data_IF_669528280711
#
_entry.id   IF_669528280711
#
_cell.length_a   1.000
_cell.length_b   1.000
_cell.length_c   1.000
_cell.angle_alpha   90.00
_cell.angle_beta   90.00
_cell.angle_gamma   90.00
#
_symmetry.space_group_name_H-M   'P 1'
#
loop_
_entity.id
_entity.type
_entity.pdbx_description
1 polymer ?
#
# COMPACT_ATOMS: atom_id res chain seq x y z
N UNK A 1 20.13 -5.98 3.42
CA UNK A 1 19.66 -4.73 2.09
C UNK A 1 19.66 -3.70 3.22
N UNK A 2 20.12 -2.55 2.40
CA UNK A 2 19.93 -1.25 2.60
C UNK A 2 18.57 -0.77 2.30
N UNK A 3 17.39 -0.16 3.40
CA UNK A 3 16.25 0.42 2.94
C UNK A 3 16.20 1.48 3.27
N UNK A 4 15.47 2.13 1.84
CA UNK A 4 15.29 3.74 1.43
C UNK A 4 14.67 4.02 2.54
N UNK A 5 15.49 5.20 3.18
CA UNK A 5 14.57 6.11 4.47
C UNK A 5 13.60 7.15 3.34
N UNK A 6 12.32 7.59 3.69
CA UNK A 6 11.40 8.08 2.97
C UNK A 6 11.82 9.29 3.48
N UNK A 7 12.15 10.54 2.31
CA UNK A 7 12.17 11.88 2.04
C UNK A 7 11.07 12.91 2.13
N UNK A 8 10.48 14.13 2.95
CA UNK A 8 9.46 14.52 3.16
C UNK A 8 9.77 16.08 2.70
N UNK A 9 9.10 16.49 1.70
CA UNK A 9 9.25 17.90 1.04
C UNK A 9 7.86 18.44 1.32
N UNK A 10 7.59 20.16 1.56
CA UNK A 10 6.72 20.39 1.62
C UNK A 10 5.89 21.47 0.52
N UNK A 11 6.50 21.74 -0.47
CA UNK A 11 6.95 22.05 -1.57
C UNK A 11 6.96 21.78 -2.94
N UNK A 12 6.63 21.72 -4.39
CA UNK A 12 6.71 20.98 -5.25
C UNK A 12 8.22 22.36 -5.59
N UNK A 13 9.22 23.08 -5.16
CA UNK A 13 10.35 23.69 -5.57
C UNK A 13 11.42 22.78 -4.27
N UNK A 14 10.57 22.44 -3.35
CA UNK A 14 11.31 21.50 -2.57
C UNK A 14 12.00 20.32 -3.19
N UNK A 15 10.99 19.72 -3.69
CA UNK A 15 10.37 18.16 -4.38
C UNK A 15 11.62 18.37 -6.09
N UNK A 16 11.38 19.48 -6.57
CA UNK A 16 12.28 19.79 -6.99
C UNK A 16 13.51 19.54 -6.93
N UNK A 17 14.27 20.58 -6.14
CA UNK A 17 15.59 20.81 -5.79
C UNK A 17 16.08 19.04 -5.28
N UNK A 18 14.84 18.28 -4.51
CA UNK A 18 15.64 17.21 -4.10
C UNK A 18 15.88 16.35 -5.40
N UNK A 19 14.73 15.89 -6.31
CA UNK A 19 14.57 15.42 -7.13
C UNK A 19 16.10 15.70 -7.84
N UNK A 20 16.71 16.58 -8.30
CA UNK A 20 17.47 17.01 -9.40
C UNK A 20 18.83 16.56 -8.50
N UNK A 21 19.07 16.21 -7.00
CA UNK A 21 19.91 16.33 -6.08
C UNK A 21 19.91 14.70 -5.75
N UNK A 22 19.02 14.07 -6.35
CA UNK A 22 19.21 12.56 -6.35
C UNK A 22 19.41 12.21 -7.69
N UNK A 23 19.30 13.14 -8.86
CA UNK A 23 19.74 12.50 -10.08
C UNK A 23 21.41 12.61 -10.63
N UNK A 24 21.21 13.48 -9.46
CA UNK A 24 23.22 13.99 -9.53
C UNK A 24 23.18 13.82 -11.46
N UNK A 25 23.14 14.48 -12.08
CA UNK A 25 23.36 14.42 -13.71
C UNK A 25 23.11 13.14 -14.61
N UNK A 26 22.43 12.29 -13.93
CA UNK A 26 22.03 11.02 -14.40
C UNK A 26 21.05 10.97 -15.55
N UNK A 27 20.80 10.78 -16.35
CA UNK A 27 19.51 10.46 -17.32
C UNK A 27 18.54 9.97 -16.83
N UNK A 28 16.86 9.78 -17.18
CA UNK A 28 16.21 9.26 -16.43
C UNK A 28 15.37 9.19 -17.68
N UNK A 29 13.80 8.56 -17.12
CA UNK A 29 12.87 7.91 -17.90
C UNK A 29 12.09 8.52 -16.77
N UNK A 30 11.11 8.96 -17.06
CA UNK A 30 9.64 8.78 -15.87
C UNK A 30 9.00 8.20 -16.58
N UNK A 31 8.16 7.44 -15.26
CA UNK A 31 7.34 7.02 -15.66
C UNK A 31 5.83 7.19 -14.83
N UNK A 32 5.21 7.07 -15.32
CA UNK A 32 3.65 7.63 -14.96
C UNK A 32 2.48 7.34 -15.47
N UNK A 33 1.15 7.11 -14.78
CA UNK A 33 -0.19 7.24 -15.72
C UNK A 33 -0.98 8.46 -15.65
N UNK A 34 -2.01 7.96 -16.98
CA UNK A 34 -2.90 9.33 -17.38
C UNK A 34 -3.58 9.96 -16.61
N UNK A 35 -3.69 9.57 -15.47
CA UNK A 35 -4.51 10.62 -14.32
C UNK A 35 -3.66 11.51 -13.60
N UNK A 36 -2.32 11.37 -13.16
CA UNK A 36 -1.15 11.68 -12.54
C UNK A 36 -0.73 12.59 -13.25
N UNK A 37 -0.33 11.90 -14.84
CA UNK A 37 -0.21 12.81 -15.98
C UNK A 37 -0.87 13.91 -15.76
N UNK A 38 -2.10 14.12 -16.14
CA UNK A 38 -3.02 15.34 -16.04
C UNK A 38 -2.95 16.01 -14.92
N UNK A 39 -2.81 15.30 -13.57
CA UNK A 39 -3.17 16.04 -12.69
C UNK A 39 -1.86 16.35 -11.79
N UNK A 40 -0.52 15.65 -11.64
CA UNK A 40 0.78 15.87 -10.82
C UNK A 40 2.03 16.61 -11.64
N UNK A 41 2.02 16.23 -13.23
CA UNK A 41 2.85 16.37 -14.16
C UNK A 41 3.28 18.15 -13.99
N UNK A 42 2.20 18.78 -14.22
CA UNK A 42 2.32 20.39 -14.25
C UNK A 42 2.86 20.44 -12.78
N UNK A 43 2.87 20.13 -11.80
CA UNK A 43 3.11 20.54 -10.46
C UNK A 43 4.55 20.39 -10.36
N UNK A 44 5.48 19.96 -11.47
CA UNK A 44 6.84 19.84 -11.48
C UNK A 44 7.38 20.29 -12.89
N UNK A 45 6.53 20.73 -13.59
CA UNK A 45 6.69 21.18 -15.18
C UNK A 45 8.03 21.80 -15.24
N UNK A 46 8.20 23.01 -14.31
CA UNK A 46 9.61 23.88 -14.08
C UNK A 46 10.73 22.75 -13.57
N UNK A 47 10.59 21.77 -13.28
CA UNK A 47 11.74 20.66 -12.97
C UNK A 47 12.00 19.97 -14.18
N UNK A 48 10.60 19.50 -14.98
CA UNK A 48 10.63 18.54 -16.27
C UNK A 48 11.76 20.08 -17.64
N UNK A 49 11.19 21.17 -17.48
CA UNK A 49 11.62 22.15 -18.05
C UNK A 49 13.42 22.43 -18.06
N UNK A 50 13.68 22.34 -16.96
CA UNK A 50 15.08 22.40 -16.26
C UNK A 50 15.79 20.95 -16.56
N UNK A 51 15.18 20.36 -16.13
CA UNK A 51 15.67 18.69 -16.40
C UNK A 51 14.87 17.41 -17.38
N UNK A 52 15.41 17.54 -18.46
CA UNK A 52 14.47 17.49 -19.47
C UNK A 52 14.58 15.50 -19.31
N UNK A 53 13.78 14.29 -19.32
CA UNK A 53 13.92 13.03 -19.27
C UNK A 53 13.95 12.56 -20.51
N UNK A 54 14.66 11.67 -20.66
CA UNK A 54 14.61 10.53 -21.75
C UNK A 54 13.48 10.52 -22.23
N UNK A 55 12.41 10.24 -21.44
CA UNK A 55 11.18 10.05 -22.10
C UNK A 55 10.40 10.17 -20.83
N UNK A 56 8.76 10.26 -21.39
CA UNK A 56 7.72 10.72 -20.06
C UNK A 56 6.82 9.70 -20.35
N UNK A 57 7.19 8.33 -20.24
CA UNK A 57 6.00 7.12 -20.45
C UNK A 57 4.72 7.05 -19.71
N UNK A 58 3.53 7.20 -20.33
CA UNK A 58 1.90 7.25 -19.47
C UNK A 58 1.55 5.37 -19.72
N UNK A 59 1.41 5.35 -18.53
CA UNK A 59 0.74 4.02 -18.80
C UNK A 59 -0.89 3.89 -18.08
N UNK A 60 -1.90 2.69 -18.38
CA UNK A 60 -3.20 2.53 -18.05
C UNK A 60 -3.32 3.19 -16.72
N UNK A 61 -3.98 3.88 -16.34
CA UNK A 61 -4.14 4.14 -14.57
C UNK A 61 -4.91 3.14 -14.01
N UNK A 62 -4.43 2.66 -12.51
CA UNK A 62 -5.17 1.53 -11.92
C UNK A 62 -4.23 0.27 -12.13
N UNK A 63 -5.02 -0.61 -11.53
CA UNK A 63 -4.20 -1.97 -11.26
C UNK A 63 -4.00 -2.52 -12.76
N UNK A 64 -4.65 -2.00 -13.83
CA UNK A 64 -4.75 -2.51 -14.89
C UNK A 64 -2.94 -2.59 -15.96
N UNK A 65 -2.54 -1.54 -15.08
CA UNK A 65 -0.96 -1.53 -15.72
C UNK A 65 0.07 -2.65 -14.92
N UNK A 66 -0.56 -3.18 -14.15
CA UNK A 66 0.22 -4.42 -13.10
C UNK A 66 0.52 -5.62 -14.19
N UNK A 67 0.78 -6.05 -15.31
CA UNK A 67 0.68 -6.92 -16.29
C UNK A 67 1.85 -7.30 -16.43
N UNK A 68 2.06 -8.61 -17.29
CA UNK A 68 3.63 -9.08 -18.25
C UNK A 68 3.34 -8.72 -18.88
N UNK A 69 2.65 -7.78 -20.17
CA UNK A 69 2.49 -7.16 -21.39
C UNK A 69 2.47 -5.66 -21.19
N UNK A 70 2.39 -5.40 -20.04
CA UNK A 70 3.39 -3.77 -19.58
C UNK A 70 3.88 -3.89 -19.57
N UNK A 71 4.80 -4.48 -19.07
CA UNK A 71 6.15 -4.61 -18.59
C UNK A 71 7.14 -5.01 -19.85
N UNK A 72 6.51 -5.86 -20.79
CA UNK A 72 7.45 -6.73 -22.04
C UNK A 72 7.67 -4.96 -22.57
N UNK A 73 6.20 -4.27 -22.85
CA UNK A 73 6.21 -2.80 -23.32
C UNK A 73 7.15 -2.02 -22.84
N UNK A 74 7.26 -1.85 -21.72
CA UNK A 74 8.88 -1.16 -21.18
C UNK A 74 9.74 -1.46 -21.33
N UNK A 75 9.86 -2.81 -21.53
CA UNK A 75 11.65 -3.34 -21.47
C UNK A 75 11.79 -2.98 -22.81
N UNK A 76 10.99 -3.34 -23.81
CA UNK A 76 11.12 -3.19 -25.59
C UNK A 76 11.43 -1.14 -25.54
N UNK A 77 10.47 -0.56 -24.78
CA UNK A 77 10.86 1.09 -25.38
C UNK A 77 12.27 1.57 -24.50
N UNK A 78 12.78 0.93 -23.35
CA UNK A 78 13.70 1.29 -22.66
C UNK A 78 15.45 0.37 -23.50
N UNK A 79 15.35 -0.38 -24.54
CA UNK A 79 16.21 -0.87 -25.20
C UNK A 79 16.00 0.13 -26.55
N UNK A 80 15.47 0.64 -26.76
CA UNK A 80 15.15 1.49 -28.43
C UNK A 80 15.11 2.88 -27.70
N UNK A 81 15.52 3.37 -26.62
CA UNK A 81 15.88 4.40 -25.76
C UNK A 81 17.44 4.53 -25.38
N UNK A 82 18.14 3.08 -25.77
CA UNK A 82 19.53 2.71 -24.93
C UNK A 82 19.74 3.36 -23.70
N UNK A 83 18.68 2.80 -22.43
CA UNK A 83 18.37 2.82 -21.45
C UNK A 83 19.96 2.01 -20.75
N UNK A 84 20.64 2.42 -20.11
CA UNK A 84 22.14 1.88 -19.19
C UNK A 84 21.57 1.53 -17.99
N UNK A 85 22.29 0.79 -17.04
CA UNK A 85 22.56 0.67 -15.86
C UNK A 85 22.77 1.84 -14.78
N UNK A 86 23.45 2.59 -15.51
CA UNK A 86 23.40 4.14 -14.79
C UNK A 86 22.40 5.54 -15.04
N UNK A 87 21.25 5.15 -15.71
CA UNK A 87 20.16 5.77 -16.03
C UNK A 87 19.40 5.57 -14.58
N UNK A 88 18.42 6.41 -14.88
CA UNK A 88 17.58 5.97 -13.36
C UNK A 88 16.05 5.94 -13.82
N UNK A 89 15.35 5.28 -13.53
CA UNK A 89 13.81 5.13 -13.70
C UNK A 89 13.14 6.32 -12.24
N UNK A 90 12.08 6.95 -13.08
CA UNK A 90 11.47 7.78 -11.86
C UNK A 90 9.94 7.77 -11.38
N UNK A 91 9.27 6.90 -10.77
CA UNK A 91 8.15 6.68 -10.87
C UNK A 91 7.42 7.72 -10.13
N UNK A 92 6.03 8.85 -10.81
CA UNK A 92 5.46 9.51 -10.33
C UNK A 92 3.98 8.96 -10.51
N UNK A 93 3.45 8.15 -9.32
CA UNK A 93 2.57 7.54 -9.60
C UNK A 93 1.62 6.90 -7.67
N UNK A 94 0.50 6.14 -8.43
CA UNK A 94 -0.06 5.65 -6.90
C UNK A 94 0.55 4.51 -6.53
N UNK A 95 0.33 3.38 -5.47
CA UNK A 95 1.16 2.30 -5.40
C UNK A 95 0.56 1.34 -6.68
N UNK A 96 -0.06 1.02 -7.50
CA UNK A 96 0.09 0.20 -8.76
C UNK A 96 1.08 0.85 -9.53
N UNK A 97 1.42 1.91 -10.31
CA UNK A 97 2.55 2.06 -10.66
C UNK A 97 3.93 2.20 -9.79
N UNK A 98 4.29 2.36 -8.89
CA UNK A 98 5.11 2.19 -8.19
C UNK A 98 5.50 0.70 -7.88
N UNK A 99 4.78 -0.10 -7.47
CA UNK A 99 5.06 -2.20 -7.83
C UNK A 99 5.53 -2.65 -9.26
N UNK A 100 4.86 -1.79 -10.30
CA UNK A 100 5.30 -2.14 -11.82
C UNK A 100 6.59 -1.34 -11.83
N UNK A 101 6.77 -0.05 -11.89
CA UNK A 101 8.01 0.69 -11.89
C UNK A 101 8.98 -0.23 -11.03
N UNK A 102 8.81 -0.55 -9.82
CA UNK A 102 10.09 -1.20 -9.02
C UNK A 102 10.54 -2.77 -9.73
N UNK A 103 9.18 -3.24 -10.01
CA UNK A 103 9.30 -4.73 -10.78
C UNK A 103 10.11 -4.48 -11.89
N UNK A 104 9.55 -3.48 -12.95
CA UNK A 104 9.95 -3.29 -13.89
C UNK A 104 12.04 -2.72 -14.08
N UNK A 105 12.17 -1.98 -13.21
CA UNK A 105 13.44 -1.80 -12.40
C UNK A 105 14.06 -2.85 -12.37
N UNK A 106 13.65 -3.32 -11.11
CA UNK A 106 14.34 -4.41 -10.61
C UNK A 106 15.12 -5.88 -11.75
N UNK A 107 14.14 -5.75 -13.08
CA UNK A 107 14.40 -7.37 -13.75
C UNK A 107 14.68 -6.76 -14.85
N UNK A 108 14.93 -5.04 -15.01
CA UNK A 108 15.87 -4.34 -16.90
C UNK A 108 17.50 -4.54 -16.06
N UNK A 109 18.01 -5.11 -17.01
CA UNK A 109 19.44 -5.61 -17.05
C UNK A 109 19.93 -6.03 -15.54
N UNK A 110 19.25 -6.52 -15.24
CA UNK A 110 19.63 -6.99 -13.64
C UNK A 110 19.73 -6.13 -12.54
N UNK A 111 18.56 -4.78 -12.56
CA UNK A 111 18.69 -4.10 -11.93
C UNK A 111 19.21 -2.69 -12.63
N UNK A 112 17.73 -1.54 -12.25
CA UNK A 112 17.60 -0.39 -12.74
C UNK A 112 17.86 0.72 -11.54
N UNK A 113 18.56 1.59 -11.11
CA UNK A 113 18.24 2.29 -10.02
C UNK A 113 16.57 3.11 -10.47
N UNK A 114 15.80 3.15 -9.00
CA UNK A 114 14.42 3.90 -9.10
C UNK A 114 14.35 4.57 -8.12
N UNK A 115 13.92 5.63 -8.43
CA UNK A 115 13.46 6.91 -7.67
C UNK A 115 11.86 6.35 -7.23
N UNK A 116 11.10 6.18 -6.09
CA UNK A 116 9.82 6.86 -6.27
C UNK A 116 9.28 8.21 -6.04
N UNK A 117 8.14 8.75 -6.60
CA UNK A 117 7.46 9.55 -5.71
C UNK A 117 5.91 9.19 -5.78
N UNK A 118 5.36 8.91 -4.65
CA UNK A 118 4.20 8.42 -4.75
C UNK A 118 3.31 9.75 -4.70
N UNK A 119 2.10 9.37 -5.38
CA UNK A 119 0.93 10.70 -5.34
C UNK A 119 0.37 10.38 -4.90
N UNK A 120 -0.58 8.97 -4.88
CA UNK A 120 -1.39 8.76 -3.62
C UNK A 120 -1.12 8.49 -2.27
N UNK A 121 -2.26 8.64 -1.06
CA UNK A 121 -2.11 8.52 0.43
C UNK A 121 -1.57 6.68 0.56
N UNK A 122 -2.08 6.14 -0.02
CA UNK A 122 -1.89 4.80 -0.15
C UNK A 122 -0.46 4.24 -0.31
N UNK A 123 -0.45 5.11 -1.74
CA UNK A 123 1.05 4.65 -2.21
C UNK A 123 2.32 5.42 -0.62
N UNK A 124 1.96 6.92 -0.46
CA UNK A 124 2.99 7.07 0.85
C UNK A 124 2.93 6.46 2.02
N UNK A 125 1.91 6.00 2.40
CA UNK A 125 1.87 5.43 3.71
C UNK A 125 1.94 3.29 3.62
N UNK A 126 2.50 3.19 2.69
CA UNK A 126 2.45 1.55 1.95
C UNK A 126 3.07 0.95 1.02
N UNK A 127 2.39 1.31 -0.30
CA UNK A 127 3.17 0.01 -1.55
C UNK A 127 4.57 1.14 -1.62
N UNK A 128 4.58 2.50 -1.63
CA UNK A 128 6.04 2.66 -1.93
C UNK A 128 7.34 2.35 -1.01
N UNK A 129 7.06 1.86 0.09
CA UNK A 129 7.51 1.60 1.24
C UNK A 129 7.84 0.08 1.48
N UNK A 130 8.87 -0.54 1.46
CA UNK A 130 9.48 -2.06 2.19
C UNK A 130 9.59 -2.83 0.67
N UNK A 131 9.76 -2.29 -0.86
CA UNK A 131 10.21 -2.87 -1.60
C UNK A 131 9.57 -4.32 -2.42
N UNK A 132 8.52 -4.50 -1.74
CA UNK A 132 7.71 -5.73 -2.29
C UNK A 132 7.10 -5.15 -3.86
N UNK A 133 7.55 -4.98 -4.66
CA UNK A 133 7.22 -4.85 -6.63
C UNK A 133 7.11 -5.93 -7.00
N UNK A 134 5.84 -6.14 -7.86
CA UNK A 134 5.00 -7.26 -8.37
C UNK A 134 3.83 -6.71 -9.70
N UNK A 135 3.85 -7.88 -10.02
CA UNK A 135 2.40 -7.62 -11.22
C UNK A 135 1.82 -8.75 -11.05
N UNK A 136 0.53 -8.91 -11.32
CA UNK A 136 -0.45 -9.67 -10.94
C UNK A 136 -0.45 -10.56 -13.09
N UNK A 137 -1.10 -11.83 -12.45
CA UNK A 137 -0.97 -13.09 -13.18
C UNK A 137 -1.79 -13.73 -12.43
N UNK A 138 -2.49 -14.06 -14.20
CA UNK A 138 -3.97 -15.48 -14.27
C UNK A 138 -4.62 -14.57 -13.26
N UNK A 139 -5.34 -13.38 -13.19
CA UNK A 139 -6.03 -12.91 -12.53
C UNK A 139 -5.57 -13.04 -10.54
N UNK A 140 -4.63 -13.35 -10.64
CA UNK A 140 -4.28 -13.56 -9.09
C UNK A 140 -3.29 -11.89 -8.77
N UNK A 141 -3.71 -11.47 -7.76
CA UNK A 141 -2.80 -10.33 -7.27
C UNK A 141 -1.27 -10.41 -7.26
N UNK A 142 0.11 -9.19 -7.21
CA UNK A 142 0.90 -9.80 -7.15
C UNK A 142 1.76 -11.39 -6.87
N UNK A 143 1.19 -11.51 -8.28
CA UNK A 143 2.02 -13.26 -8.41
C UNK A 143 3.11 -12.88 -8.83
N UNK A 144 3.77 -12.33 -9.46
CA UNK A 144 5.20 -12.35 -9.38
C UNK A 144 5.95 -11.35 -9.49
N UNK A 145 6.97 -11.41 -8.61
CA UNK A 145 7.41 -10.26 -7.92
C UNK A 145 8.75 -10.18 -7.37
N UNK A 146 9.07 -9.33 -6.59
CA UNK A 146 10.51 -9.05 -6.30
C UNK A 146 10.51 -8.19 -4.89
N UNK A 147 11.58 -8.36 -4.33
CA UNK A 147 12.01 -7.55 -2.78
C UNK A 147 12.79 -6.75 -3.75
N UNK A 148 12.95 -5.70 -3.73
CA UNK A 148 14.04 -4.46 -4.49
C UNK A 148 13.68 -3.25 -3.63
N UNK A 149 14.32 -2.23 -3.11
CA UNK A 149 14.55 -1.53 -2.39
C UNK A 149 14.88 -0.74 -3.70
N UNK A 150 13.99 0.89 -3.96
CA UNK A 150 14.40 2.19 -4.61
C UNK A 150 15.86 2.67 -3.77
N UNK A 151 16.17 3.53 -4.04
CA UNK A 151 16.83 4.66 -4.00
C UNK A 151 16.53 5.54 -3.27
N UNK A 152 15.54 6.19 -3.47
CA UNK A 152 14.75 7.06 -2.83
C UNK A 152 13.24 6.85 -3.06
N UNK A 153 12.61 7.13 -1.72
CA UNK A 153 11.19 7.42 -1.88
C UNK A 153 11.21 8.99 -1.33
N UNK A 154 10.25 9.82 -2.40
CA UNK A 154 10.45 10.90 -2.30
C UNK A 154 8.67 11.45 -1.77
N UNK A 155 8.23 11.88 -0.98
CA UNK A 155 6.53 12.28 -0.53
C UNK A 155 6.55 13.76 -0.37
N UNK A 156 6.15 13.78 -1.12
CA UNK A 156 5.05 15.26 -1.37
C UNK A 156 3.94 15.52 -0.96
N UNK A 157 3.42 15.69 0.41
CA UNK A 157 2.03 15.16 0.66
C UNK A 157 0.97 16.10 -0.12
N UNK A 158 1.38 17.18 -0.76
CA UNK A 158 0.76 18.26 -1.72
C UNK A 158 -0.20 17.65 -2.80
N UNK A 159 0.63 16.78 -3.39
CA UNK A 159 -0.45 15.31 -4.33
C UNK A 159 -1.54 14.76 -4.10
N UNK A 160 -1.94 14.64 -2.55
CA UNK A 160 -3.04 14.09 -1.91
C UNK A 160 -4.47 15.39 -2.39
N UNK A 161 -4.36 16.15 -2.50
CA UNK A 161 -5.02 17.23 -3.19
C UNK A 161 -5.87 17.05 -4.32
N UNK A 162 -5.10 16.10 -5.16
CA UNK A 162 -5.84 15.51 -6.27
C UNK A 162 -6.78 14.37 -6.33
N UNK A 163 -6.41 13.94 -5.05
CA UNK A 163 -7.41 12.55 -5.15
C UNK A 163 -8.74 12.67 -4.96
N UNK A 164 -9.73 11.47 -5.55
CA UNK A 164 -11.11 11.26 -4.70
C UNK A 164 -11.01 11.25 -3.41
N UNK A 165 -12.84 11.18 -3.17
CA UNK A 165 -12.51 11.22 -1.36
C UNK A 165 -11.85 9.77 -1.62
N UNK A 166 -12.78 8.56 -1.92
CA UNK A 166 -12.55 7.50 -2.28
C UNK A 166 -10.66 6.93 -2.30
N UNK A 167 -10.32 7.37 -2.81
CA UNK A 167 -9.18 7.17 -3.22
C UNK A 167 -7.99 7.76 -1.46
N UNK A 168 -8.57 8.92 -1.06
CA UNK A 168 -8.11 9.22 0.31
C UNK A 168 -8.16 8.22 1.24
N UNK A 169 -9.68 8.06 1.53
CA UNK A 169 -9.90 7.36 2.63
C UNK A 169 -9.32 5.84 2.61
N UNK A 170 -9.32 5.28 1.36
CA UNK A 170 -8.38 4.05 0.94
C UNK A 170 -6.78 4.32 1.60
N UNK A 171 -6.06 5.68 1.54
CA UNK A 171 -4.96 5.70 2.36
C UNK A 171 -4.75 5.48 3.66
N UNK A 172 -6.36 6.61 4.52
CA UNK A 172 -6.61 6.33 5.49
C UNK A 172 -6.68 5.26 6.73
N UNK A 173 -7.28 4.15 5.71
CA UNK A 173 -7.26 3.05 5.86
C UNK A 173 -5.90 2.40 6.52
N UNK A 174 -4.73 2.54 5.90
CA UNK A 174 -3.40 2.45 5.98
C UNK A 174 -3.19 3.08 7.54
N UNK A 175 -3.42 4.25 7.49
CA UNK A 175 -2.90 4.90 8.40
C UNK A 175 -3.50 4.35 9.71
N UNK A 176 -5.04 4.39 9.65
CA UNK A 176 -5.59 3.60 11.03
C UNK A 176 -4.89 2.07 11.29
N UNK A 177 -4.69 1.52 10.20
CA UNK A 177 -3.42 0.20 10.75
C UNK A 177 -2.61 0.41 11.43
N UNK A 178 -2.12 1.48 10.68
CA UNK A 178 -0.68 1.50 11.72
C UNK A 178 -0.68 2.29 12.74
N UNK A 179 -1.85 2.96 13.40
CA UNK A 179 -2.45 3.65 14.77
C UNK A 179 -2.66 1.77 15.70
N UNK A 180 -3.30 0.65 15.07
CA UNK A 180 -3.55 0.16 15.64
C UNK A 180 -2.28 -0.66 16.22
N UNK A 181 -1.15 -0.62 14.84
CA UNK A 181 -0.28 -1.93 15.20
C UNK A 181 0.97 -0.97 15.91
N UNK A 182 1.11 0.73 16.23
CA UNK A 182 2.38 1.33 16.34
C UNK A 182 2.02 1.47 18.49
N UNK A 183 3.40 1.49 18.79
CA UNK A 183 3.29 2.18 20.21
C UNK A 183 2.99 3.25 20.22
N UNK A 184 2.38 3.87 22.07
CA UNK A 184 2.68 5.21 22.21
C UNK A 184 0.95 5.90 21.50
N UNK A 185 1.49 7.12 21.37
CA UNK A 185 0.02 7.73 21.28
C UNK A 185 -0.61 8.05 19.81
N UNK A 186 -0.09 7.12 19.21
CA UNK A 186 -0.22 7.65 17.32
C UNK A 186 -1.70 6.86 17.34
N UNK A 187 -2.47 6.11 17.70
CA UNK A 187 -4.17 6.12 18.12
C UNK A 187 -4.66 7.16 18.18
N UNK A 188 -4.19 7.56 19.79
CA UNK A 188 -5.19 8.40 20.63
C UNK A 188 -4.98 9.86 19.31
N UNK A 189 -3.88 10.41 18.99
CA UNK A 189 -3.86 11.40 17.84
C UNK A 189 -4.61 11.04 16.48
N UNK A 190 -4.91 9.81 16.01
CA UNK A 190 -5.91 9.57 14.94
C UNK A 190 -7.25 9.44 15.60
N UNK A 191 -7.59 8.84 16.85
CA UNK A 191 -8.91 9.13 17.38
C UNK A 191 -9.48 10.77 17.62
N UNK A 192 -8.64 11.67 17.60
CA UNK A 192 -9.12 13.12 17.79
C UNK A 192 -8.94 13.88 16.42
N UNK A 193 -8.58 13.05 15.46
CA UNK A 193 -8.51 13.78 14.11
C UNK A 193 -9.85 14.17 13.22
N UNK A 194 -10.59 14.60 13.06
CA UNK A 194 -11.27 14.69 12.05
C UNK A 194 -11.08 14.54 11.00
N UNK A 195 -11.68 13.82 9.93
CA UNK A 195 -11.27 13.31 8.89
C UNK A 195 -12.45 13.85 7.21
N UNK A 196 -13.03 14.96 7.94
CA UNK A 196 -13.77 15.72 7.01
C UNK A 196 -13.33 16.55 5.95
N UNK A 197 -12.33 17.05 6.31
CA UNK A 197 -10.98 17.76 5.46
C UNK A 197 -10.58 17.74 4.69
N UNK A 198 -9.94 15.81 4.49
CA UNK A 198 -9.42 15.22 4.23
C UNK A 198 -7.82 15.68 3.88
N UNK A 199 -7.74 16.79 5.37
CA UNK A 199 -6.44 16.47 5.24
C UNK A 199 -5.66 15.60 6.65
N UNK A 200 -4.38 15.08 6.31
CA UNK A 200 -3.70 14.72 7.07
C UNK A 200 -2.37 15.32 7.72
N UNK A 201 -2.19 15.93 9.10
CA UNK A 201 -1.08 16.66 9.55
C UNK A 201 0.04 15.91 9.11
N UNK A 202 0.77 16.41 8.47
CA UNK A 202 2.32 16.45 8.04
C UNK A 202 3.37 15.22 9.00
N UNK A 203 3.10 15.86 10.41
CA UNK A 203 3.43 14.90 11.74
C UNK A 203 2.43 13.83 11.53
N UNK A 204 1.19 13.22 11.24
CA UNK A 204 0.74 12.29 11.75
C UNK A 204 1.22 11.13 10.09
N UNK A 205 0.57 11.47 9.20
CA UNK A 205 1.62 11.33 8.02
C UNK A 205 3.23 10.49 7.87
N UNK A 206 4.05 11.19 8.77
CA UNK A 206 5.42 11.17 8.85
C UNK A 206 5.36 9.65 9.60
N UNK A 207 4.49 9.54 10.89
CA UNK A 207 4.45 8.79 11.93
C UNK A 207 4.11 7.46 11.22
N UNK A 208 2.75 7.78 10.32
CA UNK A 208 2.49 6.47 9.52
C UNK A 208 3.25 5.56 8.65
N UNK A 209 4.41 6.81 7.68
CA UNK A 209 5.07 5.99 6.89
C UNK A 209 6.78 5.21 8.08
N UNK A 210 6.55 6.23 8.67
CA UNK A 210 8.14 5.67 10.12
C UNK A 210 7.18 4.38 10.70
N UNK A 211 6.15 4.40 10.90
CA UNK A 211 5.82 2.62 11.54
C UNK A 211 6.23 1.67 10.74
N UNK A 212 5.40 1.80 9.31
CA UNK A 212 5.89 0.95 8.01
C UNK A 212 7.35 0.94 8.01
N UNK A 213 8.32 1.91 7.76
CA UNK A 213 9.71 1.99 7.43
C UNK A 213 10.39 1.01 8.86
N UNK A 214 10.03 0.96 9.46
CA UNK A 214 10.81 0.30 11.23
C UNK A 214 10.60 -0.82 11.17
N UNK A 215 9.62 -1.36 10.83
CA UNK A 215 8.89 -2.65 10.63
C UNK A 215 9.95 -3.21 9.40
N UNK A 216 9.84 -2.59 8.48
CA UNK A 216 10.27 -2.79 7.03
C UNK A 216 12.44 -2.93 7.32
N UNK A 217 12.28 -1.99 8.12
CA UNK A 217 14.05 -2.39 8.24
C UNK A 217 14.49 -3.24 9.43
N UNK A 218 13.85 -3.64 10.27
CA UNK A 218 13.83 -4.41 11.51
C UNK A 218 13.54 -6.45 10.03
N UNK A 219 12.79 -6.64 9.31
CA UNK A 219 12.14 -7.70 8.85
C UNK A 219 12.09 -7.26 7.40
N UNK A 220 13.25 -7.58 6.36
CA UNK A 220 12.83 -6.83 5.22
C UNK A 220 12.49 -7.94 4.09
N UNK A 221 12.49 -9.11 4.26
CA UNK A 221 11.87 -10.22 4.00
C UNK A 221 10.40 -11.11 4.42
N UNK A 222 9.92 -10.11 5.19
CA UNK A 222 8.81 -10.82 6.02
C UNK A 222 8.21 -12.13 6.45
N UNK A 223 9.64 -12.54 7.12
CA UNK A 223 9.63 -13.81 8.02
C UNK A 223 9.40 -13.60 9.52
N UNK A 224 9.37 -12.35 9.89
CA UNK A 224 8.52 -12.44 11.27
C UNK A 224 7.93 -11.21 11.72
N UNK A 225 8.14 -10.09 12.39
CA UNK A 225 7.74 -8.74 12.71
C UNK A 225 6.60 -8.00 11.34
N UNK A 226 7.58 -8.42 10.11
CA UNK A 226 6.54 -7.64 8.99
C UNK A 226 5.44 -8.42 9.02
N UNK A 227 5.04 -9.51 9.32
CA UNK A 227 3.62 -10.19 8.83
C UNK A 227 2.59 -9.25 9.99
N UNK A 228 3.05 -8.23 10.72
CA UNK A 228 1.78 -7.71 11.34
C UNK A 228 1.48 -6.67 10.71
N UNK A 229 2.16 -6.09 9.43
CA UNK A 229 1.31 -5.46 8.46
C UNK A 229 0.12 -6.19 7.95
N UNK A 230 0.12 -7.55 7.47
CA UNK A 230 -0.89 -8.10 7.03
C UNK A 230 -1.90 -7.87 7.80
N UNK A 231 -2.02 -7.80 9.08
CA UNK A 231 -3.69 -7.35 9.82
C UNK A 231 -4.71 -6.58 8.88
N UNK A 232 -5.64 -6.95 8.84
CA UNK A 232 -6.86 -6.87 8.04
C UNK A 232 -6.56 -7.29 6.40
N UNK A 233 -5.70 -7.50 6.16
CA UNK A 233 -5.07 -7.94 4.87
C UNK A 233 -5.69 -9.72 4.20
N UNK A 234 -5.97 -10.77 5.31
CA UNK A 234 -5.97 -11.97 5.13
C UNK A 234 -7.75 -12.05 4.55
N UNK A 235 -8.51 -11.31 5.64
CA UNK A 235 -9.79 -11.52 5.08
C UNK A 235 -10.15 -10.15 3.98
N UNK A 236 -9.59 -9.09 3.93
CA UNK A 236 -9.21 -7.83 2.91
C UNK A 236 -9.23 -8.37 1.56
N UNK A 237 -8.18 -9.18 1.60
CA UNK A 237 -7.57 -9.70 -0.13
C UNK A 237 -8.68 -11.05 -0.40
N UNK A 238 -9.50 -11.61 0.22
CA UNK A 238 -10.32 -12.25 0.50
C UNK A 238 -11.77 -11.86 -0.33
N UNK A 239 -11.91 -10.39 0.43
CA UNK A 239 -13.30 -9.71 0.02
C UNK A 239 -12.63 -8.84 -1.20
N UNK A 240 -11.81 -8.36 -1.71
CA UNK A 240 -11.04 -7.82 -3.11
C UNK A 240 -11.49 -8.66 -4.22
N UNK A 241 -11.07 -9.89 -3.83
CA UNK A 241 -11.00 -11.23 -4.78
C UNK A 241 -12.94 -11.97 -5.34
N UNK A 242 -13.24 -11.43 -3.86
CA UNK A 242 -14.85 -11.35 -4.23
C UNK A 242 -15.10 -10.76 -5.32
N UNK A 243 -14.92 -9.39 -5.08
CA UNK A 243 -15.67 -8.16 -5.69
C UNK A 243 -14.93 -8.11 -7.06
N UNK A 244 -14.05 -8.05 -7.96
CA UNK A 244 -13.14 -8.77 -8.59
C UNK A 244 -13.76 -10.05 -9.60
N UNK A 245 -14.65 -10.97 -8.98
CA UNK A 245 -14.92 -12.12 -9.59
C UNK A 245 -16.36 -11.79 -10.38
N UNK A 246 -17.21 -10.77 -9.22
CA UNK A 246 -18.34 -10.36 -9.17
C UNK A 246 -18.08 -8.97 -10.60
N UNK A 247 -17.08 -8.43 -11.14
CA UNK A 247 -16.86 -7.85 -12.32
C UNK A 247 -16.99 -6.16 -11.27
N UNK A 248 -17.00 -6.18 -9.84
CA UNK A 248 -17.03 -4.86 -9.26
C UNK A 248 -15.43 -4.49 -8.99
N UNK A 249 -14.89 -3.52 -8.67
CA UNK A 249 -14.09 -2.93 -8.13
C UNK A 249 -13.90 -2.48 -6.68
N UNK A 250 -13.30 -2.75 -5.78
CA UNK A 250 -13.05 -2.56 -3.76
C UNK A 250 -11.81 -1.46 -4.02
N UNK A 251 -12.07 -0.54 -3.74
CA UNK A 251 -10.43 -0.06 -3.40
C UNK A 251 -9.81 -0.86 -2.24
N UNK A 252 -8.62 -1.00 -2.12
CA UNK A 252 -7.99 -2.09 -1.60
C UNK A 252 -8.52 -1.63 0.16
N UNK A 253 -8.02 0.06 0.31
CA UNK A 253 -8.19 0.33 2.07
C UNK A 253 -9.46 -0.09 2.57
N UNK A 254 -10.45 -0.16 1.59
CA UNK A 254 -11.98 -0.13 2.26
C UNK A 254 -12.09 -1.84 2.14
N UNK A 255 -11.73 -2.71 1.60
CA UNK A 255 -11.14 -4.26 1.91
C UNK A 255 -10.29 -4.71 3.36
N UNK A 256 -9.50 -3.71 3.13
CA UNK A 256 -8.21 -3.86 4.56
C UNK A 256 -9.43 -3.37 5.73
N UNK A 257 -9.78 -2.55 5.86
CA UNK A 257 -11.23 -1.79 6.65
C UNK A 257 -11.80 -3.08 7.17
N UNK A 258 -12.60 -3.76 6.46
CA UNK A 258 -13.36 -4.25 6.39
C UNK A 258 -13.16 -6.11 6.78
N UNK A 259 -11.76 -5.82 6.55
CA UNK A 259 -10.94 -7.32 7.16
C UNK A 259 -10.54 -7.15 8.64
N UNK A 260 -10.24 -5.68 8.99
CA UNK A 260 -9.85 -5.22 10.35
C UNK A 260 -11.19 -5.35 11.48
N UNK A 261 -12.03 -4.74 10.63
CA UNK A 261 -13.52 -5.71 11.44
C UNK A 261 -13.31 -6.88 12.28
N UNK A 262 -13.26 -7.58 10.81
CA UNK A 262 -13.47 -9.36 11.44
C UNK A 262 -12.51 -9.42 12.25
N UNK A 263 -11.00 -9.29 12.01
CA UNK A 263 -9.87 -9.56 12.61
C UNK A 263 -9.77 -9.33 13.76
N UNK A 264 -10.43 -7.67 14.35
CA UNK A 264 -10.60 -7.33 15.51
C UNK A 264 -11.25 -8.01 16.73
N UNK A 265 -12.55 -8.57 15.96
CA UNK A 265 -13.95 -9.48 16.27
C UNK A 265 -13.38 -10.88 16.62
N UNK A 266 -12.25 -11.38 15.54
CA UNK A 266 -11.73 -12.36 16.07
C UNK A 266 -10.67 -12.47 17.34
N UNK A 267 -9.99 -11.72 17.28
CA UNK A 267 -9.22 -11.24 18.19
C UNK A 267 -9.87 -11.38 19.66
N UNK A 268 -10.97 -10.58 19.74
CA UNK A 268 -11.84 -10.53 20.99
C UNK A 268 -12.46 -12.05 21.69
N UNK A 269 -12.46 -12.87 20.15
CA UNK A 269 -13.25 -14.11 20.53
C UNK A 269 -11.92 -14.84 21.48
N UNK A 270 -11.00 -15.13 20.69
CA UNK A 270 -9.89 -15.78 21.22
C UNK A 270 -9.25 -15.26 21.79
N UNK A 271 -9.45 -14.15 23.01
CA UNK A 271 -9.09 -13.27 24.35
C UNK A 271 -7.72 -13.01 23.78
N UNK A 272 -7.50 -12.48 22.96
CA UNK A 272 -6.40 -11.28 22.68
C UNK A 272 -5.93 -9.97 22.94
N UNK A 273 -7.48 -9.46 22.90
CA UNK A 273 -8.06 -8.48 22.39
C UNK A 273 -9.02 -7.99 23.69
N UNK A 274 -9.04 -7.36 24.76
CA UNK A 274 -9.86 -6.89 25.72
C UNK A 274 -11.34 -6.52 24.63
N UNK A 275 -12.79 -6.23 24.98
CA UNK A 275 -13.47 -6.17 24.55
C UNK A 275 -13.77 -4.93 24.47
N UNK A 276 -13.34 -4.19 25.71
CA UNK A 276 -13.29 -2.47 25.21
C UNK A 276 -12.47 -1.68 24.15
N UNK A 277 -11.12 -2.54 24.08
CA UNK A 277 -10.23 -2.16 22.96
C UNK A 277 -10.57 -2.24 21.63
N UNK A 278 -11.33 -3.58 21.71
CA UNK A 278 -11.92 -4.19 20.47
C UNK A 278 -13.21 -3.20 20.15
N UNK A 279 -14.31 -2.41 20.67
CA UNK A 279 -15.45 -2.09 20.78
C UNK A 279 -14.43 -0.26 20.17
N UNK A 280 -13.57 0.16 20.95
CA UNK A 280 -13.08 1.04 20.69
C UNK A 280 -12.33 1.35 19.37
N UNK A 281 -11.81 -0.04 18.96
CA UNK A 281 -11.40 -0.15 17.46
C UNK A 281 -12.69 -0.08 16.45
N UNK A 282 -13.37 -0.77 16.41
CA UNK A 282 -14.41 -0.80 15.69
C UNK A 282 -15.31 0.47 15.52
N UNK A 283 -15.76 0.79 16.29
CA UNK A 283 -16.27 2.22 16.49
C UNK A 283 -15.84 2.97 15.83
N UNK A 284 -14.40 3.22 15.70
CA UNK A 284 -13.31 4.22 14.81
C UNK A 284 -13.78 4.21 13.12
N UNK A 285 -13.40 2.55 13.15
CA UNK A 285 -13.75 1.67 11.69
C UNK A 285 -15.13 2.51 11.32
N UNK A 286 -16.09 2.00 11.95
CA UNK A 286 -17.48 2.50 11.39
C UNK A 286 -18.01 4.22 11.63
N UNK A 287 -17.25 4.44 12.54
CA UNK A 287 -17.32 6.02 12.62
C UNK A 287 -16.56 6.91 10.99
N UNK A 288 -15.68 6.41 10.75
CA UNK A 288 -15.22 7.16 9.78
C UNK A 288 -14.74 6.63 8.17
N UNK A 289 -15.53 5.09 7.80
CA UNK A 289 -15.55 4.48 7.25
C UNK A 289 -16.85 3.98 6.80
N UNK A 290 -17.67 3.36 7.63
CA UNK A 290 -19.29 2.65 7.76
C UNK A 290 -19.81 3.22 6.46
N UNK A 291 -20.24 4.58 6.30
CA UNK A 291 -20.42 5.07 5.22
C UNK A 291 -20.51 4.50 3.55
N UNK A 292 -19.11 4.65 3.73
CA UNK A 292 -18.07 4.40 2.25
C UNK A 292 -17.73 2.74 2.59
N UNK A 293 -18.19 1.74 3.15
CA UNK A 293 -18.15 0.45 2.87
C UNK A 293 -18.98 0.04 2.14
N UNK A 294 -19.04 -0.92 0.75
CA UNK A 294 -19.72 -1.69 0.36
C UNK A 294 -20.18 -3.33 1.25
N UNK A 295 -21.24 -3.67 0.57
CA UNK A 295 -21.68 -4.43 1.50
C UNK A 295 -20.57 -6.05 1.47
N UNK A 296 -20.90 -6.31 3.20
CA UNK A 296 -20.04 -7.58 3.33
C UNK A 296 -20.27 -8.96 2.43
N UNK A 297 -19.48 -9.52 1.43
CA UNK A 297 -19.65 -11.01 0.90
C UNK A 297 -20.09 -11.92 1.64
N UNK A 298 -21.19 -12.94 1.50
CA UNK A 298 -21.27 -14.17 2.29
C UNK A 298 -20.14 -15.12 2.74
N UNK A 299 -20.40 -15.02 3.67
CA UNK A 299 -18.87 -15.99 4.41
C UNK A 299 -18.42 -17.20 3.29
N UNK A 300 -19.44 -17.63 2.89
CA UNK A 300 -19.51 -19.00 1.65
C UNK A 300 -18.83 -18.28 0.39
N UNK A 301 -18.82 -17.01 0.18
CA UNK A 301 -18.38 -16.54 -1.04
C UNK A 301 -16.62 -16.06 -0.85
N UNK A 302 -16.15 -16.01 0.17
CA UNK A 302 -14.81 -15.29 0.39
C UNK A 302 -14.36 -16.70 0.93
N UNK A 303 -14.64 -17.74 1.44
CA UNK A 303 -14.16 -19.04 1.72
C UNK A 303 -12.96 -19.36 1.04
N UNK A 304 -12.95 -19.46 -0.45
CA UNK A 304 -11.93 -20.36 -1.39
C UNK A 304 -10.77 -19.45 -1.04
N UNK A 305 -10.71 -18.14 -1.25
CA UNK A 305 -9.40 -17.36 -1.00
C UNK A 305 -8.81 -17.41 -0.23
N UNK A 306 -9.50 -17.81 1.32
CA UNK A 306 -8.99 -17.60 2.36
C UNK A 306 -7.77 -19.05 2.43
N UNK A 307 -8.04 -19.92 1.44
CA UNK A 307 -6.98 -21.27 1.59
C UNK A 307 -6.08 -20.71 0.46
N UNK A 308 -5.88 -19.69 -0.42
CA UNK A 308 -4.67 -19.49 -0.94
C UNK A 308 -3.77 -19.12 -0.18
N UNK A 309 -4.03 -18.59 1.06
CA UNK A 309 -3.24 -17.59 1.99
C UNK A 309 -2.11 -18.72 2.75
N UNK A 310 -2.89 -20.42 2.66
CA UNK A 310 -1.85 -21.75 3.48
C UNK A 310 -0.48 -21.38 3.02
N UNK A 311 0.12 -20.83 4.21
CA UNK A 311 1.70 -21.20 4.27
C UNK A 311 2.17 -22.86 4.27
N UNK A 312 2.03 -23.40 2.82
CA UNK A 312 2.35 -24.84 2.03
C UNK A 312 2.63 -25.54 3.33
N UNK A 313 3.70 -25.28 4.30
CA UNK A 313 4.55 -26.21 5.37
C UNK A 313 3.81 -26.27 5.89
N UNK A 314 2.88 -25.65 7.21
CA UNK A 314 2.03 -25.70 8.08
C UNK A 314 0.89 -26.51 8.08
N UNK A 315 -0.01 -26.59 6.93
CA UNK A 315 -1.82 -26.18 6.70
C UNK A 315 -2.43 -25.47 7.73
N UNK A 316 -1.82 -25.02 8.48
CA UNK A 316 -2.07 -23.49 9.22
C UNK A 316 -2.55 -22.28 8.77
N UNK A 317 -3.47 -21.42 9.20
CA UNK A 317 -3.89 -20.32 8.77
C UNK A 317 -2.89 -19.30 9.93
N UNK A 318 -2.44 -18.28 9.56
CA UNK A 318 -1.44 -17.57 10.72
C UNK A 318 -1.61 -16.44 10.11
N UNK A 319 -2.26 -15.33 11.69
CA UNK A 319 -2.61 -13.98 11.69
C UNK A 319 -1.42 -13.68 12.69
N UNK A 320 -1.52 -11.80 12.48
CA UNK A 320 -1.55 -11.34 13.43
C UNK A 320 -2.15 -10.19 13.86
N UNK A 321 -3.11 -10.83 15.32
CA UNK A 321 -3.89 -9.74 15.76
C UNK A 321 -3.33 -9.29 16.86
N UNK A 322 -4.49 -7.59 16.63
CA UNK A 322 -4.26 -7.26 18.26
C UNK A 322 -4.50 -7.66 19.05
N UNK A 323 -3.58 -7.59 20.31
CA UNK A 323 -3.30 -7.66 21.52
C UNK A 323 -3.65 -6.91 22.62
N UNK A 324 -3.30 -5.73 22.27
CA UNK A 324 -3.43 -4.66 22.96
C UNK A 324 -3.61 -3.88 22.06
N UNK A 325 -3.53 -1.76 22.22
CA UNK A 325 -3.15 -1.51 21.35
C UNK A 325 -1.67 -1.06 20.87
N UNK A 326 -0.99 -1.40 20.12
CA UNK A 326 0.49 -0.99 19.82
C UNK A 326 0.68 -2.28 20.38
N UNK A 327 0.23 -3.83 19.87
CA UNK A 327 0.61 -5.41 20.31
C UNK A 327 -0.26 -5.78 19.63
N UNK A 328 0.92 -6.32 18.67
CA UNK A 328 0.39 -7.43 17.76
C UNK A 328 0.89 -9.21 18.13
N UNK A 329 -0.11 -9.87 17.89
CA UNK A 329 0.68 -11.66 18.18
C UNK A 329 -0.02 -12.58 17.39
N UNK A 330 0.57 -13.53 17.19
CA UNK A 330 0.79 -14.50 16.27
C UNK A 330 -0.36 -15.17 16.98
N UNK A 331 -1.27 -15.59 15.75
CA UNK A 331 -2.59 -16.42 15.97
C UNK A 331 -2.64 -18.01 15.11
N UNK A 332 -2.33 -18.81 14.93
CA UNK A 332 -2.27 -19.94 14.29
C UNK A 332 -3.53 -20.88 14.41
N UNK A 333 -4.61 -20.87 13.16
CA UNK A 333 -5.87 -21.37 12.87
C UNK A 333 -5.84 -22.92 12.28
N UNK A 334 -6.16 -24.07 12.68
CA UNK A 334 -6.08 -25.66 12.08
C UNK A 334 -7.52 -25.29 11.06
N UNK A 335 -8.50 -24.66 10.89
CA UNK A 335 -9.47 -24.02 10.43
C UNK A 335 -9.92 -22.88 10.13
N UNK A 336 -11.02 -22.49 9.52
CA UNK A 336 -11.73 -21.35 9.53
C UNK A 336 -13.50 -21.50 10.46
N UNK A 337 -13.05 -22.16 11.23
CA UNK A 337 -14.23 -22.18 12.25
C UNK A 337 -14.79 -20.51 12.89
N UNK A 338 -13.55 -20.31 13.46
CA UNK A 338 -12.99 -19.48 14.52
C UNK A 338 -13.48 -17.66 13.45
N UNK A 339 -12.73 -18.15 11.88
CA UNK A 339 -13.12 -16.82 11.28
C UNK A 339 -14.28 -16.79 10.69
N UNK A 340 -15.17 -17.86 10.38
CA UNK A 340 -16.54 -17.69 10.38
C UNK A 340 -17.77 -17.09 11.29
N UNK A 341 -17.22 -17.47 12.34
CA UNK A 341 -18.49 -17.37 13.89
C UNK A 341 -17.89 -15.65 13.80
N UNK A 342 -16.39 -15.24 13.63
CA UNK A 342 -16.04 -13.72 13.81
C UNK A 342 -16.68 -12.96 12.89
N UNK A 343 -16.75 -13.47 11.19
CA UNK A 343 -17.52 -12.95 10.08
C UNK A 343 -18.47 -12.90 10.43
N UNK A 344 -19.48 -13.51 10.56
CA UNK A 344 -20.88 -13.76 10.68
C UNK A 344 -21.07 -12.81 11.86
N UNK A 345 -20.43 -12.57 12.83
CA UNK A 345 -20.95 -11.59 14.07
C UNK A 345 -20.63 -9.71 13.42
N UNK A 346 -19.48 -10.14 12.34
CA UNK A 346 -19.34 -8.79 11.86
C UNK A 346 -20.59 -7.80 11.40
N UNK A 347 -20.97 -8.85 10.28
CA UNK A 347 -21.69 -8.86 8.93
C UNK A 347 -23.25 -8.48 9.28
N UNK A 348 -23.42 -8.65 11.21
CA UNK A 348 -24.99 -9.05 11.53
C UNK A 348 -25.14 -7.27 12.71
N UNK A 349 -23.63 -6.42 13.08
CA UNK A 349 -23.42 -5.32 13.53
C UNK A 349 -24.10 -4.05 13.20
#
# INVERSE_FOLDING_TARGET
MKIARPRFVRTTSDLSKLLAKCLDGRRYVLLTDENVGEACLPRIGDFLAQYAPLDVIEVEPGEQCKSAEVCMQLWSHFLDLEVTKSDVLVCLGGGSLTDLGGFVAATFKRGLPVIFIPTTLLGMTDASIGGKNGIDFQEVKNAIGVISQPEEVLIFPGFCDTLSSRQWFSGIAEVVKHGVIARGDFWNELKALSFDTRQLPLKLLRRSVMVKHSIVREDPFEKSRRMELNFGHTIGHAIESVYMQKGSIIEHGFAVVMGMIVEVRLAVNVKFLSPNEGEEITILLYSRFGELLPPFPNFEEIRPFLHHDKKVASKKHVLFLPSTLGEMKKLALPGLAEFEIAYNQSINT
#
